data_IF_111612312555
#
_entry.id   IF_111612312555
#
_cell.length_a   1.000
_cell.length_b   1.000
_cell.length_c   1.000
_cell.angle_alpha   90.00
_cell.angle_beta   90.00
_cell.angle_gamma   90.00
#
_symmetry.space_group_name_H-M   'P 1'
#
loop_
_entity.id
_entity.type
_entity.pdbx_description
1 polymer ?
#
# COMPACT_ATOMS: atom_id res chain seq x y z
N UNK A 1 -9.28 -62.37 -32.94
CA UNK A 1 -10.28 -63.79 -32.85
C UNK A 1 -11.07 -63.14 -30.70
N UNK A 2 -11.68 -63.46 -30.69
CA UNK A 2 -12.27 -63.42 -28.86
C UNK A 2 -11.57 -64.20 -28.26
N UNK A 3 -11.39 -63.61 -26.94
CA UNK A 3 -12.18 -64.25 -25.41
C UNK A 3 -10.81 -63.74 -24.48
N UNK A 4 -11.80 -63.34 -23.24
CA UNK A 4 -13.26 -63.29 -22.71
C UNK A 4 -13.34 -63.63 -21.37
N UNK A 5 -13.94 -62.04 -20.34
CA UNK A 5 -14.13 -61.75 -19.07
C UNK A 5 -14.18 -60.75 -18.91
N UNK A 6 -15.28 -60.23 -18.47
CA UNK A 6 -16.54 -60.77 -17.16
C UNK A 6 -15.99 -59.49 -16.22
N UNK A 7 -17.02 -58.63 -16.11
CA UNK A 7 -16.84 -57.31 -15.07
C UNK A 7 -17.99 -57.43 -14.32
N UNK A 8 -17.75 -57.76 -13.01
CA UNK A 8 -18.78 -57.97 -11.86
C UNK A 8 -19.99 -56.68 -11.62
N UNK A 9 -20.65 -56.33 -11.69
CA UNK A 9 -21.61 -55.29 -11.18
C UNK A 9 -21.90 -55.64 -9.59
N UNK A 10 -21.78 -54.38 -8.88
CA UNK A 10 -22.58 -54.47 -7.49
C UNK A 10 -23.08 -53.51 -7.11
N UNK A 11 -24.28 -52.88 -6.52
CA UNK A 11 -25.45 -52.60 -6.27
C UNK A 11 -24.99 -51.18 -5.40
N UNK A 12 -25.77 -49.71 -5.16
CA UNK A 12 -26.26 -48.76 -4.05
C UNK A 12 -26.59 -49.59 -2.70
N UNK A 13 -26.16 -48.72 -1.87
CA UNK A 13 -26.63 -48.73 -0.41
C UNK A 13 -27.87 -47.07 -0.59
N UNK A 14 -29.10 -47.57 0.18
CA UNK A 14 -29.79 -45.99 0.12
C UNK A 14 -29.57 -45.19 1.66
N UNK A 15 -29.97 -43.89 1.92
CA UNK A 15 -29.88 -42.90 2.71
C UNK A 15 -30.46 -43.88 4.18
N UNK A 16 -29.76 -43.21 4.87
CA UNK A 16 -30.38 -42.95 6.73
C UNK A 16 -30.30 -41.91 6.97
N UNK A 17 -31.14 -41.42 7.63
CA UNK A 17 -31.57 -40.44 8.80
C UNK A 17 -31.59 -39.74 9.74
N UNK A 18 -30.35 -38.83 10.15
CA UNK A 18 -30.56 -38.63 12.04
C UNK A 18 -30.36 -36.98 11.66
N UNK A 19 -31.38 -36.47 12.57
CA UNK A 19 -31.63 -36.25 13.90
C UNK A 19 -30.83 -35.79 15.01
N UNK A 20 -30.26 -34.52 14.55
CA UNK A 20 -30.07 -33.69 15.99
C UNK A 20 -30.80 -33.77 16.91
N UNK A 21 -30.41 -33.41 18.21
CA UNK A 21 -31.04 -33.71 19.02
C UNK A 21 -30.52 -33.24 20.59
N UNK A 22 -31.60 -32.29 21.27
CA UNK A 22 -31.20 -31.89 22.58
C UNK A 22 -29.52 -31.02 22.91
N UNK A 23 -29.96 -29.68 23.73
CA UNK A 23 -31.08 -28.97 24.70
C UNK A 23 -30.65 -27.33 25.51
N UNK A 24 -31.72 -26.52 25.42
CA UNK A 24 -31.36 -25.88 26.62
C UNK A 24 -31.75 -25.22 27.54
N UNK A 25 -30.98 -24.44 28.38
CA UNK A 25 -31.53 -24.06 29.47
C UNK A 25 -30.44 -22.44 30.20
N UNK A 26 -30.36 -21.68 30.50
CA UNK A 26 -31.88 -21.61 31.61
C UNK A 26 -32.35 -19.87 31.50
N UNK A 27 -33.59 -19.47 32.13
CA UNK A 27 -34.10 -18.01 32.33
C UNK A 27 -34.18 -18.06 33.31
N UNK A 28 -34.08 -16.47 33.86
CA UNK A 28 -34.43 -15.45 35.09
C UNK A 28 -35.33 -16.19 36.47
N UNK A 29 -34.62 -15.21 37.38
CA UNK A 29 -35.29 -14.94 38.39
C UNK A 29 -35.22 -14.11 39.09
N UNK A 30 -36.19 -13.17 39.51
CA UNK A 30 -36.10 -12.20 40.48
C UNK A 30 -37.63 -12.23 41.59
N UNK A 31 -36.67 -12.05 42.87
CA UNK A 31 -37.63 -11.83 44.15
C UNK A 31 -37.37 -11.59 45.11
N UNK A 32 -37.73 -11.02 46.05
CA UNK A 32 -37.92 -9.69 46.99
C UNK A 32 -38.42 -10.13 48.55
N UNK A 33 -37.78 -9.47 49.64
CA UNK A 33 -38.10 -9.01 50.87
C UNK A 33 -37.20 -10.02 51.95
N UNK A 34 -36.99 -9.35 52.98
CA UNK A 34 -37.66 -8.44 54.19
C UNK A 34 -36.38 -7.68 55.08
N UNK A 35 -37.22 -6.84 55.38
CA UNK A 35 -37.09 -5.67 56.44
C UNK A 35 -36.21 -5.85 57.72
N UNK A 36 -34.78 -5.23 57.55
CA UNK A 36 -34.69 -4.20 59.26
C UNK A 36 -33.22 -2.95 58.65
N UNK A 37 -33.16 -1.97 59.06
CA UNK A 37 -33.82 -0.89 60.05
C UNK A 37 -33.03 -0.21 60.59
N UNK A 38 -31.88 0.70 60.06
CA UNK A 38 -30.93 1.82 60.65
C UNK A 38 -31.00 3.19 60.16
N UNK A 39 -30.68 3.95 60.30
CA UNK A 39 -31.26 5.56 60.32
C UNK A 39 -30.62 5.95 58.77
N UNK A 40 -31.00 7.04 58.55
CA UNK A 40 -30.61 8.11 57.35
C UNK A 40 -29.85 9.14 58.04
N UNK A 41 -28.82 9.65 57.92
CA UNK A 41 -28.22 10.85 57.96
C UNK A 41 -28.84 11.83 56.74
N UNK A 42 -29.39 13.13 56.99
CA UNK A 42 -29.54 13.79 56.08
C UNK A 42 -27.89 14.52 55.47
N UNK A 43 -27.77 14.73 54.13
CA UNK A 43 -26.36 15.31 53.53
C UNK A 43 -25.90 16.57 53.91
N UNK A 44 -24.74 16.53 54.59
CA UNK A 44 -23.57 17.56 54.31
C UNK A 44 -23.13 17.67 53.32
N UNK A 45 -23.09 19.32 52.61
CA UNK A 45 -22.60 19.38 51.31
C UNK A 45 -21.34 20.01 50.97
N UNK A 46 -20.32 18.41 50.55
CA UNK A 46 -19.41 18.63 50.10
C UNK A 46 -19.38 19.01 48.82
N UNK A 47 -18.91 19.88 48.42
CA UNK A 47 -18.59 20.32 47.00
C UNK A 47 -17.75 19.49 46.32
N UNK A 48 -17.65 18.28 46.06
CA UNK A 48 -16.80 17.68 45.48
C UNK A 48 -17.04 17.74 43.62
N UNK A 49 -16.41 18.78 43.64
CA UNK A 49 -15.86 18.90 42.06
C UNK A 49 -15.07 17.97 41.56
N UNK A 50 -15.43 16.68 41.30
CA UNK A 50 -14.55 15.65 40.52
C UNK A 50 -14.03 16.33 39.46
N UNK A 51 -12.98 16.92 39.64
CA UNK A 51 -12.12 17.56 38.86
C UNK A 51 -11.68 16.35 38.22
N UNK A 52 -12.35 15.60 37.18
CA UNK A 52 -11.65 14.63 36.04
C UNK A 52 -10.69 15.21 35.27
N UNK A 53 -9.33 15.12 36.57
CA UNK A 53 -8.00 15.63 35.31
C UNK A 53 -7.74 14.60 34.24
N UNK A 54 -8.52 15.39 33.37
CA UNK A 54 -7.70 14.28 31.93
C UNK A 54 -6.28 14.47 31.91
N UNK A 55 -5.80 13.28 32.38
CA UNK A 55 -4.38 13.01 32.51
C UNK A 55 -4.02 13.92 30.71
N UNK A 56 -2.93 14.83 30.93
CA UNK A 56 -2.51 15.02 29.60
C UNK A 56 -1.48 14.05 29.49
N UNK A 57 -2.20 12.98 28.59
CA UNK A 57 -1.22 12.30 27.74
C UNK A 57 0.07 12.93 26.70
N UNK A 58 1.19 12.75 27.61
CA UNK A 58 2.24 12.97 26.55
C UNK A 58 2.61 12.62 25.92
N UNK A 59 2.03 13.22 24.56
CA UNK A 59 2.23 12.35 23.29
C UNK A 59 3.40 11.28 23.24
N UNK A 60 3.47 10.08 23.63
CA UNK A 60 4.51 9.04 24.02
C UNK A 60 5.92 9.83 22.66
N UNK A 61 6.77 9.62 22.66
CA UNK A 61 7.86 10.25 21.99
C UNK A 61 8.83 9.17 21.28
N UNK A 62 7.86 8.75 20.48
CA UNK A 62 8.23 7.54 19.31
C UNK A 62 9.77 7.29 19.37
N UNK A 63 10.83 6.91 19.69
CA UNK A 63 12.27 6.83 18.73
C UNK A 63 12.41 7.06 17.62
N UNK A 64 12.87 8.13 16.54
CA UNK A 64 12.79 8.01 15.16
C UNK A 64 14.09 8.23 15.01
N UNK A 65 14.46 7.88 13.49
CA UNK A 65 15.47 7.03 12.56
C UNK A 65 15.55 7.91 11.57
N UNK A 66 16.71 8.58 11.00
CA UNK A 66 17.22 9.03 9.70
C UNK A 66 16.35 7.89 8.73
N UNK A 67 16.34 7.95 7.55
CA UNK A 67 15.11 7.22 6.73
C UNK A 67 16.42 6.02 6.09
N UNK A 68 17.81 6.76 5.76
CA UNK A 68 19.07 6.38 5.50
C UNK A 68 19.36 5.12 6.30
N UNK A 69 19.26 5.20 7.84
CA UNK A 69 19.96 4.58 8.51
C UNK A 69 19.16 3.32 9.01
N UNK A 70 17.58 3.21 8.86
CA UNK A 70 16.12 2.12 8.46
C UNK A 70 16.78 1.18 7.89
N UNK A 71 16.69 -0.36 9.02
CA UNK A 71 17.33 -1.62 8.01
C UNK A 71 16.40 -2.18 8.13
N UNK A 72 16.90 -3.58 7.15
CA UNK A 72 15.72 -4.85 7.28
C UNK A 72 15.63 -5.38 8.55
N UNK A 73 14.47 -5.54 9.16
CA UNK A 73 14.12 -6.08 9.94
C UNK A 73 13.79 -4.87 11.80
N UNK A 74 13.90 -3.69 10.84
CA UNK A 74 13.59 -2.95 11.91
C UNK A 74 11.90 -3.16 11.81
N UNK A 75 11.48 -2.20 12.94
CA UNK A 75 9.83 -2.10 13.02
C UNK A 75 9.75 -0.32 12.50
N UNK A 76 8.27 -0.39 11.90
CA UNK A 76 8.53 1.23 11.53
C UNK A 76 6.11 1.13 12.10
N UNK A 77 6.50 2.83 12.54
CA UNK A 77 5.00 2.41 12.57
C UNK A 77 4.17 2.96 11.77
N UNK A 78 2.54 2.66 11.67
CA UNK A 78 2.34 2.94 10.71
C UNK A 78 0.89 1.64 10.59
N UNK A 79 -0.63 2.60 10.37
CA UNK A 79 -1.80 1.70 10.04
C UNK A 79 -2.38 2.37 8.56
N UNK A 80 -2.54 1.36 7.97
CA UNK A 80 -3.26 2.07 6.55
C UNK A 80 -4.58 2.20 6.58
N UNK A 81 -5.17 3.28 6.46
CA UNK A 81 -6.56 3.60 6.37
C UNK A 81 -7.39 3.13 5.45
N UNK A 82 -6.88 3.00 4.20
CA UNK A 82 -7.42 1.53 3.43
C UNK A 82 -6.52 0.18 3.72
N UNK A 83 -8.00 -0.60 4.10
CA UNK A 83 -7.95 -1.86 4.93
C UNK A 83 -8.04 -2.60 3.51
N UNK A 84 -7.89 -2.20 2.44
CA UNK A 84 -8.40 -3.34 0.95
C UNK A 84 -6.90 -3.80 0.62
N UNK A 85 -5.54 -3.06 0.92
CA UNK A 85 -4.69 -3.04 0.85
C UNK A 85 -3.61 -3.87 1.71
N UNK A 86 -4.23 -4.30 2.79
CA UNK A 86 -3.77 -4.89 3.65
C UNK A 86 -2.96 -6.16 3.68
N UNK A 87 -2.08 -7.09 3.81
CA UNK A 87 -2.29 -8.27 3.46
C UNK A 87 -2.01 -8.91 5.05
N UNK A 88 -2.73 -9.36 5.34
CA UNK A 88 -2.84 -10.45 6.32
C UNK A 88 -1.52 -11.50 6.26
N UNK A 89 -0.67 -11.65 6.13
CA UNK A 89 0.91 -12.42 6.04
C UNK A 89 0.99 -12.69 7.42
N UNK A 90 1.93 -13.91 7.51
CA UNK A 90 2.88 -13.77 8.52
C UNK A 90 4.02 -12.97 8.65
N UNK A 91 4.52 -12.47 9.77
CA UNK A 91 5.57 -11.93 9.88
C UNK A 91 7.30 -12.39 9.71
N UNK A 92 7.79 -11.51 8.53
CA UNK A 92 8.95 -12.34 8.84
C UNK A 92 9.72 -13.63 9.37
N UNK A 93 10.61 -14.42 8.98
CA UNK A 93 11.02 -15.37 10.63
C UNK A 93 12.32 -15.74 9.40
N UNK A 94 13.33 -15.68 10.09
CA UNK A 94 14.70 -15.33 10.59
C UNK A 94 14.97 -16.93 9.77
N UNK A 95 14.75 -17.98 10.02
CA UNK A 95 14.74 -19.53 9.86
C UNK A 95 13.98 -19.66 8.05
N UNK A 96 12.93 -19.19 7.73
CA UNK A 96 12.53 -19.43 6.46
C UNK A 96 12.63 -18.24 5.57
N UNK A 97 13.28 -17.20 6.27
CA UNK A 97 13.51 -15.80 5.19
C UNK A 97 14.51 -15.37 4.55
N UNK A 98 15.07 -15.31 3.70
CA UNK A 98 16.90 -14.60 3.12
C UNK A 98 16.82 -13.07 3.00
N UNK A 99 18.14 -12.27 2.83
CA UNK A 99 17.94 -11.28 2.85
C UNK A 99 18.74 -11.30 1.45
N UNK A 100 17.91 -10.52 0.59
CA UNK A 100 18.33 -10.72 -0.96
C UNK A 100 18.91 -9.11 -1.13
N UNK A 101 20.11 -8.53 -1.68
CA UNK A 101 20.82 -7.79 -1.87
C UNK A 101 20.36 -8.02 -3.86
N UNK A 102 19.85 -6.50 -4.48
CA UNK A 102 19.97 -6.64 -5.95
C UNK A 102 20.38 -5.10 -6.39
N UNK A 103 20.45 -5.11 -7.90
CA UNK A 103 20.48 -3.87 -8.33
C UNK A 103 19.58 -4.21 -9.68
N UNK A 104 19.14 -2.57 -10.06
CA UNK A 104 18.62 -2.67 -11.78
C UNK A 104 18.84 -1.35 -11.94
N UNK A 105 18.74 -1.39 -13.57
CA UNK A 105 18.62 -0.13 -14.62
C UNK A 105 17.41 0.14 -14.59
N UNK A 106 17.13 1.81 -14.21
CA UNK A 106 15.97 2.85 -14.07
C UNK A 106 15.97 2.98 -16.11
N UNK A 107 14.43 3.23 -16.21
CA UNK A 107 14.03 3.77 -17.82
C UNK A 107 14.95 4.86 -18.20
N UNK A 108 15.30 5.93 -17.24
CA UNK A 108 16.63 6.85 -17.22
C UNK A 108 18.01 6.47 -17.21
N UNK A 109 18.31 5.44 -17.19
CA UNK A 109 19.72 4.84 -17.14
C UNK A 109 20.16 4.86 -15.95
N UNK A 110 19.56 5.38 -14.68
CA UNK A 110 20.22 5.56 -13.45
C UNK A 110 20.27 4.22 -12.37
N UNK A 111 20.83 4.00 -11.93
CA UNK A 111 21.09 3.09 -11.12
C UNK A 111 19.89 2.88 -9.64
N UNK A 112 19.32 2.10 -9.58
CA UNK A 112 18.48 1.27 -8.56
C UNK A 112 18.92 0.31 -7.67
N UNK A 113 19.77 0.20 -6.05
CA UNK A 113 19.78 -0.27 -5.14
C UNK A 113 18.51 -0.53 -4.50
N UNK A 114 18.41 -2.26 -4.25
CA UNK A 114 17.73 -2.81 -3.45
C UNK A 114 18.22 -4.09 -2.69
N UNK A 115 17.60 -3.63 -1.79
CA UNK A 115 17.17 -4.90 -0.22
C UNK A 115 15.42 -5.31 -0.13
N UNK A 116 16.13 -6.87 -0.16
CA UNK A 116 14.34 -7.18 0.16
C UNK A 116 14.86 -8.79 1.42
N UNK A 117 13.98 -8.70 2.06
CA UNK A 117 13.68 -9.73 3.10
C UNK A 117 12.30 -10.33 1.87
N UNK A 118 12.79 -11.71 1.97
CA UNK A 118 12.02 -12.56 1.33
C UNK A 118 11.88 -14.33 1.45
N UNK A 119 10.83 -14.90 1.22
CA UNK A 119 10.70 -16.49 1.66
C UNK A 119 11.52 -17.03 1.47
N UNK A 120 12.43 -18.20 1.59
CA UNK A 120 13.08 -19.36 0.66
C UNK A 120 12.00 -20.13 0.07
N UNK A 121 11.04 -20.48 0.16
CA UNK A 121 10.06 -20.88 -1.02
C UNK A 121 9.48 -19.96 -2.37
N UNK A 122 9.93 -18.58 -2.10
CA UNK A 122 10.18 -17.71 -3.12
C UNK A 122 11.47 -17.23 -3.85
N UNK A 123 12.24 -17.35 -3.44
CA UNK A 123 13.74 -18.09 -3.67
C UNK A 123 14.09 -19.11 -4.51
N UNK A 124 13.16 -20.28 -3.57
CA UNK A 124 13.37 -21.48 -4.84
C UNK A 124 12.33 -21.44 -6.23
N UNK A 125 11.02 -20.79 -5.85
CA UNK A 125 9.92 -20.13 -7.18
C UNK A 125 10.52 -19.74 -8.35
N UNK A 126 11.90 -18.60 -7.84
CA UNK A 126 12.38 -17.85 -8.78
C UNK A 126 13.52 -18.18 -9.34
N UNK A 127 14.02 -20.08 -8.96
CA UNK A 127 15.55 -20.47 -9.16
C UNK A 127 16.47 -19.35 -8.70
N UNK A 128 15.76 -18.54 -8.04
CA UNK A 128 16.96 -17.22 -7.88
C UNK A 128 18.47 -17.69 -7.05
N UNK A 129 19.56 -17.37 -7.79
CA UNK A 129 20.94 -17.34 -7.85
C UNK A 129 21.92 -16.10 -8.28
N UNK A 130 23.11 -16.13 -7.04
CA UNK A 130 23.90 -14.99 -7.14
C UNK A 130 24.82 -14.74 -8.35
N UNK A 131 24.41 -13.45 -9.63
CA UNK A 131 24.79 -13.63 -10.25
C UNK A 131 23.55 -13.17 -11.71
N UNK A 132 22.63 -14.18 -11.47
CA UNK A 132 20.99 -14.15 -12.05
C UNK A 132 19.96 -12.93 -11.68
N UNK A 133 19.47 -12.76 -12.81
CA UNK A 133 18.06 -11.90 -12.71
C UNK A 133 17.03 -11.94 -12.72
N UNK A 134 15.77 -11.67 -11.29
CA UNK A 134 14.68 -11.64 -11.43
C UNK A 134 13.85 -10.69 -11.93
N UNK A 135 12.63 -11.28 -12.09
CA UNK A 135 11.72 -9.45 -12.71
C UNK A 135 11.22 -8.60 -11.21
N UNK A 136 11.53 -7.37 -11.55
CA UNK A 136 11.07 -6.71 -10.54
C UNK A 136 10.36 -5.48 -10.93
N UNK A 137 9.32 -4.85 -10.65
CA UNK A 137 7.79 -3.91 -11.19
C UNK A 137 7.87 -3.06 -9.82
N UNK A 138 8.65 -1.91 -10.13
CA UNK A 138 8.97 -0.60 -9.30
C UNK A 138 8.86 0.52 -9.68
N UNK A 139 8.04 0.82 -10.74
CA UNK A 139 7.31 2.11 -11.30
C UNK A 139 6.86 3.28 -10.63
N UNK A 140 6.60 3.25 -8.94
CA UNK A 140 7.08 4.61 -8.17
C UNK A 140 8.71 5.32 -8.27
N UNK A 141 9.45 3.85 -8.27
CA UNK A 141 11.03 4.80 -8.77
C UNK A 141 11.53 4.60 -10.30
N UNK A 142 10.31 4.71 -10.92
CA UNK A 142 10.34 4.41 -12.44
C UNK A 142 11.80 3.43 -13.37
N UNK A 143 11.37 2.40 -12.15
CA UNK A 143 12.02 0.79 -12.82
C UNK A 143 10.90 -0.25 -12.99
N UNK A 144 11.49 -1.10 -14.11
CA UNK A 144 10.60 -2.26 -13.97
C UNK A 144 11.58 -2.83 -15.25
N UNK A 145 12.13 -4.23 -14.74
CA UNK A 145 13.06 -5.25 -15.68
C UNK A 145 13.84 -6.25 -14.71
N UNK A 146 14.49 -6.84 -15.34
CA UNK A 146 15.68 -7.90 -14.76
C UNK A 146 16.44 -6.55 -13.79
N UNK A 147 16.39 -7.18 -12.36
CA UNK A 147 17.10 -6.94 -11.17
C UNK A 147 18.34 -8.26 -11.47
N UNK A 148 19.76 -7.61 -11.19
CA UNK A 148 20.65 -8.85 -10.87
C UNK A 148 20.57 -8.98 -9.33
N UNK A 149 20.81 -10.06 -9.05
CA UNK A 149 20.96 -10.66 -7.36
C UNK A 149 22.63 -10.56 -7.15
N UNK A 150 22.69 -9.36 -6.26
CA UNK A 150 24.60 -9.81 -6.21
C UNK A 150 24.85 -10.45 -4.78
N UNK A 151 23.98 -10.44 -3.70
CA UNK A 151 23.76 -11.83 -2.68
C UNK A 151 22.39 -12.18 -2.25
N UNK A 152 22.89 -13.97 -1.68
CA UNK A 152 21.85 -14.33 -1.02
C UNK A 152 22.38 -14.08 0.60
N UNK A 153 22.40 -13.85 1.65
CA UNK A 153 22.29 -14.23 3.05
C UNK A 153 21.36 -14.15 3.82
N UNK A 154 21.44 -15.11 5.12
CA UNK A 154 20.74 -15.34 6.25
C UNK A 154 20.08 -13.78 6.42
N UNK A 155 18.54 -14.19 7.08
CA UNK A 155 17.87 -13.02 7.46
C UNK A 155 18.37 -12.24 8.13
N UNK A 156 18.19 -11.19 9.00
CA UNK A 156 18.93 -10.45 9.73
C UNK A 156 18.04 -10.71 10.82
N UNK A 157 17.97 -10.15 12.05
CA UNK A 157 17.98 -10.31 13.22
C UNK A 157 16.03 -9.23 13.21
N UNK A 158 14.66 -9.69 13.37
CA UNK A 158 13.49 -9.15 13.63
C UNK A 158 13.49 -9.15 14.77
N UNK A 159 13.39 -7.09 14.91
CA UNK A 159 13.37 -6.67 16.19
C UNK A 159 12.16 -6.72 16.50
N UNK A 160 11.76 -6.97 18.09
CA UNK A 160 10.98 -7.08 18.94
C UNK A 160 9.94 -6.16 18.61
N UNK A 161 8.75 -5.82 19.43
CA UNK A 161 8.03 -4.30 19.34
C UNK A 161 6.91 -4.56 18.32
N UNK A 162 6.15 -3.02 18.93
CA UNK A 162 5.35 -3.06 18.03
C UNK A 162 5.67 -2.56 16.21
N UNK A 163 4.39 -1.73 15.62
CA UNK A 163 4.54 -1.89 14.34
C UNK A 163 5.46 -2.95 13.35
N UNK A 164 5.05 -2.09 11.92
CA UNK A 164 5.34 -3.06 10.80
C UNK A 164 6.77 -3.50 10.48
N UNK A 165 7.50 -4.76 9.92
CA UNK A 165 8.59 -5.16 9.98
C UNK A 165 9.11 -4.64 8.56
N UNK A 166 9.82 -4.01 8.41
CA UNK A 166 10.85 -3.44 7.56
C UNK A 166 11.75 -4.54 6.54
N UNK A 167 10.62 -4.69 5.31
CA UNK A 167 10.83 -5.86 4.91
C UNK A 167 11.62 -5.99 3.40
N UNK A 168 11.72 -4.40 2.69
CA UNK A 168 12.60 -4.02 1.69
C UNK A 168 13.17 -2.45 1.73
N UNK A 169 14.06 -2.32 1.06
CA UNK A 169 14.81 -0.56 1.21
C UNK A 169 15.44 -0.78 0.02
N UNK A 170 15.18 0.35 -0.84
CA UNK A 170 15.63 0.97 -1.87
C UNK A 170 16.12 2.38 -1.90
N UNK A 171 17.17 2.49 -2.84
CA UNK A 171 18.30 3.53 -2.70
C UNK A 171 18.45 3.96 -4.55
N UNK A 172 18.22 5.67 -4.44
CA UNK A 172 18.72 5.92 -5.93
C UNK A 172 18.64 7.04 -5.83
N UNK A 173 19.45 7.62 -7.04
CA UNK A 173 19.40 9.23 -7.67
C UNK A 173 17.95 9.67 -7.74
N UNK A 174 17.37 10.71 -7.08
CA UNK A 174 16.12 11.39 -8.04
C UNK A 174 16.33 11.83 -9.55
N UNK A 175 15.47 11.83 -10.19
CA UNK A 175 15.40 12.41 -11.46
C UNK A 175 14.96 13.86 -11.82
N UNK A 176 15.68 14.82 -11.00
CA UNK A 176 15.12 16.26 -10.79
C UNK A 176 13.80 16.24 -10.59
N UNK A 177 12.92 15.32 -9.87
CA UNK A 177 11.15 15.15 -9.70
C UNK A 177 11.56 14.88 -8.30
N UNK A 178 11.61 16.19 -7.51
CA UNK A 178 11.99 15.77 -6.00
C UNK A 178 10.98 17.76 -5.81
N UNK A 179 10.42 17.41 -4.63
CA UNK A 179 9.47 18.55 -4.09
C UNK A 179 10.26 18.60 -2.81
N UNK A 180 10.16 19.96 -1.83
CA UNK A 180 10.08 20.17 -1.05
C UNK A 180 8.64 20.46 -0.13
N UNK A 181 8.24 19.24 0.46
CA UNK A 181 6.95 19.43 1.36
C UNK A 181 6.91 19.88 2.55
N UNK A 182 6.17 20.83 3.27
CA UNK A 182 6.35 21.78 4.30
C UNK A 182 5.00 21.71 5.12
N UNK A 183 4.52 20.94 5.78
CA UNK A 183 3.60 20.76 6.47
C UNK A 183 3.67 22.24 7.95
N UNK A 184 2.72 22.48 8.33
CA UNK A 184 2.43 23.55 9.05
C UNK A 184 3.10 23.83 10.60
N UNK A 185 3.24 22.30 11.14
CA UNK A 185 3.57 21.92 12.48
C UNK A 185 5.09 22.03 12.05
N UNK A 186 5.74 21.86 10.89
CA UNK A 186 6.74 21.06 10.52
C UNK A 186 7.87 22.44 10.46
N UNK A 187 8.97 22.35 10.72
CA UNK A 187 10.47 22.94 10.96
C UNK A 187 10.96 22.64 9.71
N UNK A 188 11.53 22.38 9.34
CA UNK A 188 12.10 22.23 8.17
C UNK A 188 11.07 20.78 6.34
N UNK A 189 10.92 21.63 5.64
CA UNK A 189 10.43 20.69 4.34
C UNK A 189 11.28 19.12 4.79
N UNK A 190 10.32 18.27 3.78
CA UNK A 190 10.82 16.88 3.75
C UNK A 190 10.94 17.06 2.36
N UNK A 191 12.28 16.60 1.83
CA UNK A 191 12.46 16.53 0.56
C UNK A 191 11.91 14.87 0.19
N UNK A 192 11.20 15.04 -0.82
CA UNK A 192 10.09 13.59 -0.94
C UNK A 192 10.09 13.93 -3.00
N UNK A 193 10.06 12.49 -3.65
CA UNK A 193 9.74 12.55 -5.03
C UNK A 193 8.44 13.05 -5.26
N UNK A 194 7.71 13.60 -6.44
CA UNK A 194 6.67 14.13 -6.26
C UNK A 194 5.59 13.11 -6.77
N UNK A 195 5.91 12.27 -7.02
CA UNK A 195 4.82 10.78 -7.12
C UNK A 195 5.01 9.87 -5.85
N UNK A 196 5.99 10.37 -4.70
CA UNK A 196 5.56 9.41 -3.36
C UNK A 196 4.30 10.18 -2.80
N UNK A 197 3.25 8.67 -2.13
CA UNK A 197 1.99 9.40 -1.60
C UNK A 197 2.39 9.68 -0.04
N UNK A 198 0.94 10.77 0.09
CA UNK A 198 0.82 10.60 1.34
C UNK A 198 -1.01 10.73 1.84
N UNK A 199 -1.14 10.23 2.77
CA UNK A 199 -2.32 10.37 2.96
C UNK A 199 -3.29 11.48 3.01
N UNK A 200 -4.10 11.71 2.39
CA UNK A 200 -4.95 13.20 2.59
C UNK A 200 -6.38 12.66 3.29
N UNK A 201 -6.93 13.57 4.27
CA UNK A 201 -7.73 13.33 5.41
C UNK A 201 -8.59 13.53 4.35
N UNK A 202 -8.51 14.86 4.00
CA UNK A 202 -9.80 15.15 3.18
C UNK A 202 -10.33 14.49 1.93
N UNK A 203 -9.38 14.49 0.98
CA UNK A 203 -9.73 13.67 -0.10
C UNK A 203 -9.56 11.93 0.32
N UNK A 204 -9.47 11.86 1.55
CA UNK A 204 -9.70 10.06 2.18
C UNK A 204 -9.19 9.01 1.21
N UNK A 205 -7.90 9.30 0.29
CA UNK A 205 -7.17 8.74 -0.33
C UNK A 205 -5.50 9.11 -0.27
N UNK A 206 -4.64 8.30 -0.66
CA UNK A 206 -3.07 8.31 -1.25
C UNK A 206 -3.30 9.26 -1.92
N UNK A 207 -2.63 10.41 -2.03
CA UNK A 207 -2.05 11.61 -3.07
C UNK A 207 -0.34 11.72 -3.13
N UNK A 208 -0.47 12.05 -4.45
CA UNK A 208 1.44 12.09 -4.78
C UNK A 208 1.50 13.27 -3.97
N UNK A 209 3.00 13.83 -3.65
CA UNK A 209 3.16 15.12 -3.17
C UNK A 209 3.26 16.32 -3.77
N UNK A 210 3.65 15.78 -4.86
CA UNK A 210 3.52 17.18 -5.87
C UNK A 210 1.88 18.04 -6.43
N UNK A 211 0.95 16.65 -5.99
CA UNK A 211 -0.27 17.36 -6.43
C UNK A 211 -1.02 17.59 -5.36
N UNK A 212 -1.05 17.60 -3.99
CA UNK A 212 -0.51 18.17 -2.75
C UNK A 212 -1.43 19.49 -2.47
N UNK A 213 -2.44 20.13 -1.91
CA UNK A 213 -2.50 21.50 -2.04
C UNK A 213 -2.33 22.09 -0.93
N UNK A 214 -1.87 23.05 -1.23
CA UNK A 214 -1.62 24.48 0.15
C UNK A 214 -2.90 24.45 1.14
N UNK A 215 -3.24 24.19 2.47
CA UNK A 215 -4.30 23.84 3.56
C UNK A 215 -4.84 22.77 3.39
N UNK A 216 -4.40 21.52 2.64
CA UNK A 216 -4.87 20.24 2.49
C UNK A 216 -4.41 19.55 3.68
N UNK A 217 -5.12 19.10 4.73
CA UNK A 217 -4.98 17.94 6.06
C UNK A 217 -4.76 16.58 5.71
N UNK A 218 -3.13 16.85 6.03
CA UNK A 218 -2.69 14.96 6.33
C UNK A 218 -3.01 14.26 7.61
N UNK A 219 -2.87 13.35 7.51
CA UNK A 219 -2.52 12.46 9.08
C UNK A 219 -0.95 12.25 9.21
N UNK A 220 -0.75 12.58 10.42
CA UNK A 220 0.47 12.72 11.12
C UNK A 220 0.22 12.02 12.65
N UNK A 221 1.73 11.65 12.80
CA UNK A 221 1.60 10.81 14.29
C UNK A 221 1.25 11.66 15.71
N UNK A 222 0.89 12.96 15.98
CA UNK A 222 0.66 13.93 16.62
C UNK A 222 -0.67 14.90 16.23
N UNK A 223 -1.67 14.44 15.64
CA UNK A 223 -2.75 14.61 14.61
C UNK A 223 -2.81 14.90 13.71
N UNK A 224 -3.38 15.80 12.93
CA UNK A 224 -3.81 15.92 12.11
C UNK A 224 -3.05 17.35 11.61
N UNK A 225 -2.54 17.58 10.25
CA UNK A 225 -1.61 19.06 10.16
C UNK A 225 -2.18 19.34 8.58
N UNK A 226 -1.67 20.80 8.62
CA UNK A 226 -2.22 20.90 7.27
C UNK A 226 -0.85 21.21 5.79
N UNK A 227 -0.57 21.08 4.48
CA UNK A 227 0.10 21.57 3.91
C UNK A 227 0.36 23.21 4.19
N UNK A 228 1.58 23.58 4.04
CA UNK A 228 1.96 24.96 4.21
C UNK A 228 2.74 25.44 2.80
N UNK A 229 2.93 24.20 1.90
CA UNK A 229 3.90 24.75 0.63
C UNK A 229 4.45 23.51 -0.14
N UNK A 230 4.19 23.34 -0.99
CA UNK A 230 5.34 22.30 -1.90
C UNK A 230 5.85 22.97 -3.40
N UNK A 231 7.34 22.60 -3.05
CA UNK A 231 7.60 23.66 -4.05
C UNK A 231 9.13 22.54 -4.75
N UNK A 232 9.12 22.81 -5.35
CA UNK A 232 10.13 22.20 -6.50
C UNK A 232 11.90 22.11 -5.92
N UNK A 233 12.08 21.40 -5.72
CA UNK A 233 13.36 20.98 -5.32
C UNK A 233 14.95 20.57 -6.54
N UNK A 234 15.45 21.41 -6.47
CA UNK A 234 17.25 21.70 -8.05
C UNK A 234 17.46 20.37 -7.52
N UNK A 235 17.90 19.62 -8.08
CA UNK A 235 19.18 18.54 -7.69
C UNK A 235 18.75 17.30 -8.34
N UNK A 236 19.62 16.53 -7.85
CA UNK A 236 19.06 15.12 -7.79
C UNK A 236 19.98 14.89 -6.69
N UNK A 237 19.02 14.05 -5.63
CA UNK A 237 19.72 13.99 -4.31
C UNK A 237 19.37 12.30 -4.62
N UNK A 238 20.12 11.89 -3.44
CA UNK A 238 19.91 10.53 -3.37
C UNK A 238 18.77 10.28 -2.35
N UNK A 239 17.80 9.35 -2.60
CA UNK A 239 16.48 9.00 -2.20
C UNK A 239 16.36 8.00 -1.29
N UNK A 240 15.31 7.51 -0.80
CA UNK A 240 15.07 6.29 0.10
C UNK A 240 14.10 5.69 0.51
N UNK A 241 13.22 4.73 0.16
CA UNK A 241 12.02 4.28 0.16
C UNK A 241 12.19 2.82 0.64
N UNK A 242 11.16 2.57 1.78
CA UNK A 242 11.03 0.86 2.44
C UNK A 242 9.86 0.35 2.13
N UNK A 243 10.16 -0.75 1.99
CA UNK A 243 9.04 -1.47 1.73
C UNK A 243 8.56 -2.06 3.42
N UNK A 244 7.17 -1.77 3.82
CA UNK A 244 6.85 -2.25 4.64
C UNK A 244 5.53 -3.75 4.87
N UNK A 245 5.89 -4.15 6.10
CA UNK A 245 4.91 -5.68 5.64
C UNK A 245 4.05 -5.84 5.87
N UNK A 246 2.36 -5.93 5.70
CA UNK A 246 1.06 -5.89 5.60
C UNK A 246 0.62 -4.48 5.71
N UNK A 247 0.96 -3.75 6.17
CA UNK A 247 0.44 -2.32 5.72
C UNK A 247 0.90 -1.19 4.96
N UNK A 248 1.94 -1.42 4.46
CA UNK A 248 2.49 -0.68 3.12
C UNK A 248 2.57 0.86 3.62
N UNK A 249 2.68 1.13 4.59
CA UNK A 249 2.54 2.65 5.36
C UNK A 249 3.52 2.67 6.27
N UNK A 250 4.35 4.18 6.47
CA UNK A 250 5.36 4.37 7.54
C UNK A 250 5.40 5.69 7.90
N UNK A 251 5.95 6.62 8.41
CA UNK A 251 5.64 7.92 8.67
C UNK A 251 7.50 8.56 9.01
N UNK A 252 6.84 9.98 7.95
CA UNK A 252 8.05 10.65 7.80
C UNK A 252 8.19 12.25 8.15
N UNK A 253 8.98 12.75 8.34
CA UNK A 253 9.40 14.12 8.64
C UNK A 253 9.16 14.28 10.37
N UNK A 254 9.75 15.32 10.58
CA UNK A 254 9.72 15.73 12.68
C UNK A 254 8.11 15.50 12.49
N UNK A 255 7.04 15.75 12.03
CA UNK A 255 5.98 15.25 12.31
C UNK A 255 5.28 14.21 12.42
N UNK A 256 6.00 13.38 11.36
CA UNK A 256 5.68 11.63 11.12
C UNK A 256 4.08 11.82 10.24
N UNK A 257 4.37 12.34 9.21
CA UNK A 257 3.56 12.29 8.22
C UNK A 257 3.11 10.67 7.65
N UNK A 258 1.87 10.39 7.61
CA UNK A 258 1.49 9.14 6.81
C UNK A 258 1.69 9.43 5.13
N UNK A 259 2.74 8.14 5.43
CA UNK A 259 3.08 8.26 3.35
C UNK A 259 3.12 6.19 3.25
N UNK A 260 3.05 6.15 1.66
CA UNK A 260 2.27 5.26 1.39
C UNK A 260 3.21 4.25 0.16
N UNK A 261 3.53 2.88 0.50
CA UNK A 261 4.62 2.62 -0.36
C UNK A 261 3.72 1.27 -1.51
N UNK A 262 3.92 1.63 -3.19
CA UNK A 262 2.93 1.19 -3.47
C UNK A 262 3.71 0.27 -4.65
N UNK A 263 3.99 -1.04 -3.97
CA UNK A 263 4.66 -2.27 -4.89
C UNK A 263 3.73 -3.26 -6.08
N UNK A 264 4.15 -3.79 -7.05
CA UNK A 264 3.66 -5.06 -7.67
C UNK A 264 4.94 -5.82 -7.85
N UNK A 265 4.38 -7.48 -7.86
CA UNK A 265 5.32 -8.56 -8.95
C UNK A 265 4.51 -9.41 -8.82
N UNK A 266 3.36 -10.03 -8.34
CA UNK A 266 2.00 -11.12 -8.01
C UNK A 266 2.77 -12.55 -8.23
N UNK A 267 2.17 -13.69 -8.29
CA UNK A 267 2.23 -15.10 -8.37
C UNK A 267 3.80 -16.17 -7.50
N UNK A 268 4.78 -15.21 -7.43
CA UNK A 268 5.96 -15.47 -6.88
C UNK A 268 5.87 -14.32 -5.96
N UNK A 269 5.56 -14.78 -4.76
CA UNK A 269 5.66 -13.97 -3.53
C UNK A 269 5.82 -12.60 -3.77
N UNK A 270 4.63 -11.80 -4.23
CA UNK A 270 4.92 -10.14 -4.49
C UNK A 270 3.76 -9.87 -4.69
N UNK A 271 2.93 -8.19 -4.10
CA UNK A 271 2.00 -7.47 -4.53
C UNK A 271 1.25 -7.64 -5.68
N UNK A 272 0.39 -6.40 -5.86
CA UNK A 272 -0.34 -5.53 -6.92
C UNK A 272 -0.56 -4.30 -6.88
N UNK A 273 -0.64 -3.56 -8.24
CA UNK A 273 -0.87 -1.83 -7.76
C UNK A 273 -2.35 -1.71 -7.96
N UNK A 274 -2.49 -1.18 -7.07
CA UNK A 274 -3.75 -0.24 -7.27
C UNK A 274 -3.88 0.34 -8.43
N UNK A 275 -5.23 0.13 -9.54
CA UNK A 275 -5.59 1.24 -10.63
C UNK A 275 -5.41 2.19 -9.95
N UNK A 276 -5.64 3.04 -8.84
CA UNK A 276 -5.14 4.16 -8.04
C UNK A 276 -3.95 4.92 -8.54
N UNK A 277 -3.27 4.14 -9.20
CA UNK A 277 -1.93 5.28 -10.61
C UNK A 277 -2.14 5.40 -11.41
N UNK A 278 -3.37 5.46 -11.84
CA UNK A 278 -3.82 5.59 -13.14
C UNK A 278 -5.56 6.64 -13.13
N UNK A 279 -6.18 6.30 -11.87
CA UNK A 279 -6.93 6.56 -11.37
C UNK A 279 -7.19 8.59 -11.54
N UNK A 280 -5.73 9.00 -11.44
CA UNK A 280 -6.31 10.64 -11.89
C UNK A 280 -6.06 10.96 -13.26
N UNK A 281 -5.05 10.60 -13.74
CA UNK A 281 -4.98 10.66 -14.82
C UNK A 281 -5.73 9.75 -16.42
N UNK A 282 -5.90 9.05 -15.70
CA UNK A 282 -7.45 8.69 -16.45
C UNK A 282 -8.90 8.89 -16.11
N UNK A 283 -9.15 9.63 -14.73
CA UNK A 283 -10.40 10.25 -14.81
C UNK A 283 -10.84 11.12 -15.77
N UNK A 284 -12.03 10.71 -15.94
CA UNK A 284 -13.07 11.50 -17.03
C UNK A 284 -12.99 12.96 -16.94
N UNK A 285 -12.73 13.66 -16.11
CA UNK A 285 -12.57 14.90 -16.24
C UNK A 285 -11.18 15.19 -16.46
N UNK A 286 -9.81 14.68 -15.95
CA UNK A 286 -8.39 14.73 -16.81
C UNK A 286 -8.41 14.28 -18.13
N UNK A 287 -8.72 13.57 -18.37
CA UNK A 287 -8.96 13.06 -19.94
C UNK A 287 -9.63 13.59 -20.70
N UNK A 288 -10.59 14.54 -20.22
CA UNK A 288 -11.18 15.39 -20.93
C UNK A 288 -10.42 16.93 -21.13
N UNK A 289 -9.94 17.36 -20.24
CA UNK A 289 -8.46 17.95 -20.24
C UNK A 289 -7.61 18.12 -21.29
N UNK A 290 -6.90 16.57 -21.29
CA UNK A 290 -6.19 15.99 -22.33
C UNK A 290 -6.80 16.41 -23.60
N UNK A 291 -8.14 16.03 -23.91
CA UNK A 291 -8.94 16.32 -25.35
C UNK A 291 -8.39 17.53 -25.39
N UNK A 292 -9.09 18.35 -24.84
CA UNK A 292 -9.20 20.32 -25.22
C UNK A 292 -7.78 20.52 -25.11
N UNK A 293 -6.35 19.96 -25.19
CA UNK A 293 -5.55 20.41 -24.94
C UNK A 293 -4.62 19.57 -26.55
N UNK A 294 -5.17 18.56 -26.75
CA UNK A 294 -5.02 18.19 -28.36
C UNK A 294 -5.85 18.66 -29.22
N UNK A 295 -7.05 19.22 -28.72
CA UNK A 295 -7.21 20.60 -29.79
C UNK A 295 -6.47 21.60 -29.50
N UNK A 296 -5.93 22.23 -28.64
CA UNK A 296 -5.09 23.40 -28.41
C UNK A 296 -5.52 23.89 -28.41
N UNK A 297 -6.25 24.14 -26.97
CA UNK A 297 -7.02 24.67 -25.78
C UNK A 297 -5.70 24.50 -24.62
N UNK A 298 -5.57 25.93 -23.73
CA UNK A 298 -4.66 25.71 -22.29
C UNK A 298 -5.95 25.68 -21.38
N UNK A 299 -5.98 24.19 -21.33
CA UNK A 299 -6.99 24.62 -19.99
C UNK A 299 -6.85 24.73 -18.51
N UNK A 300 -5.96 24.96 -18.39
CA UNK A 300 -5.44 25.38 -17.11
C UNK A 300 -3.72 26.16 -16.95
N UNK A 301 -3.17 26.35 -15.94
CA UNK A 301 -2.21 26.64 -15.87
C UNK A 301 -1.42 26.91 -14.38
N UNK A 302 -0.50 26.59 -13.79
CA UNK A 302 0.55 26.40 -12.53
C UNK A 302 0.42 27.49 -12.03
N UNK A 303 0.76 27.59 -10.75
CA UNK A 303 0.58 29.74 -10.15
C UNK A 303 1.76 29.90 -11.16
N UNK A 304 3.15 29.31 -11.68
CA UNK A 304 4.20 29.82 -12.04
C UNK A 304 3.85 29.99 -13.90
N UNK A 305 2.38 30.44 -14.05
CA UNK A 305 1.67 30.78 -15.16
C UNK A 305 2.60 29.25 -16.38
N UNK A 306 2.42 28.57 -16.15
CA UNK A 306 3.13 27.52 -17.33
C UNK A 306 1.67 26.45 -17.36
N UNK A 307 1.06 26.12 -18.59
CA UNK A 307 0.38 25.63 -19.01
C UNK A 307 -0.29 24.38 -17.92
N UNK A 308 -0.63 23.55 -17.59
CA UNK A 308 -0.42 22.24 -17.41
C UNK A 308 -0.43 21.34 -18.58
N UNK A 309 0.22 20.09 -18.57
CA UNK A 309 0.40 19.10 -19.62
C UNK A 309 -0.86 17.90 -19.67
N UNK A 310 -1.94 17.75 -19.31
CA UNK A 310 -2.94 16.96 -19.34
C UNK A 310 -2.83 15.51 -20.20
N UNK A 311 -2.50 16.33 -21.46
CA UNK A 311 -2.20 15.29 -23.21
C UNK A 311 -1.19 14.51 -22.26
N UNK A 312 0.11 15.03 -22.40
CA UNK A 312 1.25 13.82 -22.16
C UNK A 312 1.24 13.21 -20.88
N UNK A 313 0.38 13.49 -19.72
CA UNK A 313 0.23 12.75 -18.40
C UNK A 313 -0.90 11.65 -18.73
N UNK A 314 -1.82 11.71 -19.38
CA UNK A 314 -3.00 10.88 -19.79
C UNK A 314 -1.79 9.77 -20.80
N UNK A 315 -1.20 10.20 -21.69
CA UNK A 315 -0.56 9.44 -22.70
C UNK A 315 -0.18 8.39 -22.39
N UNK A 316 1.02 9.05 -21.65
CA UNK A 316 2.17 8.61 -20.22
C UNK A 316 1.22 7.13 -19.94
N UNK A 317 0.20 7.43 -19.25
CA UNK A 317 -0.38 6.54 -18.36
C UNK A 317 -1.18 5.50 -19.12
N UNK A 318 -1.86 5.73 -19.79
CA UNK A 318 -2.54 4.74 -21.03
C UNK A 318 -1.62 4.00 -21.17
N UNK A 319 -0.36 3.85 -21.58
CA UNK A 319 0.83 3.10 -22.01
C UNK A 319 0.96 2.61 -21.23
N UNK A 320 1.32 3.19 -20.10
CA UNK A 320 1.43 2.40 -18.54
C UNK A 320 0.33 1.50 -18.40
N UNK A 321 -0.76 1.74 -18.35
CA UNK A 321 -1.87 0.96 -17.96
C UNK A 321 -1.85 -0.47 -19.00
N UNK A 322 -1.69 0.07 -20.55
CA UNK A 322 -1.58 -0.85 -21.47
C UNK A 322 -0.55 -2.07 -20.99
N UNK A 323 0.78 -1.79 -20.86
CA UNK A 323 1.86 -2.45 -20.23
C UNK A 323 1.81 -3.39 -19.00
N UNK A 324 0.98 -2.86 -17.82
CA UNK A 324 0.33 -3.36 -16.80
C UNK A 324 -1.51 -4.19 -16.95
N UNK A 325 -1.89 -4.08 -18.08
CA UNK A 325 -2.94 -5.13 -18.26
C UNK A 325 -2.03 -6.43 -19.22
N UNK A 326 -0.92 -6.32 -19.65
CA UNK A 326 -0.27 -7.37 -20.30
C UNK A 326 0.67 -8.29 -19.17
N UNK A 327 1.09 -7.64 -18.29
CA UNK A 327 1.38 -8.44 -17.03
C UNK A 327 0.70 -8.52 -16.29
N UNK A 328 -0.58 -8.38 -16.20
CA UNK A 328 -1.68 -8.89 -15.53
C UNK A 328 -2.15 -10.47 -16.14
N UNK A 329 -2.32 -9.99 -17.21
CA UNK A 329 -2.90 -11.32 -17.87
C UNK A 329 -2.07 -12.14 -17.89
N UNK A 330 -0.33 -12.06 -18.11
CA UNK A 330 0.48 -13.45 -17.74
C UNK A 330 0.67 -13.73 -16.55
N UNK A 331 -0.01 -12.91 -15.58
CA UNK A 331 0.02 -13.52 -14.14
C UNK A 331 -1.01 -14.60 -13.81
N UNK A 332 -2.26 -14.12 -14.11
CA UNK A 332 -3.25 -14.80 -14.56
C UNK A 332 -3.22 -16.11 -15.22
N UNK A 333 -2.31 -16.11 -16.42
CA UNK A 333 -2.21 -17.38 -16.98
C UNK A 333 -1.41 -18.47 -16.05
N UNK A 334 -0.78 -18.23 -14.71
CA UNK A 334 -0.29 -19.07 -13.93
C UNK A 334 -1.36 -20.28 -13.45
N UNK A 335 -0.86 -21.46 -13.50
CA UNK A 335 -1.67 -22.78 -13.26
C UNK A 335 -2.05 -22.66 -11.87
N UNK A 336 -0.43 -22.58 -10.95
CA UNK A 336 -0.47 -22.67 -9.65
C UNK A 336 -0.63 -21.47 -8.81
N UNK A 337 -1.71 -20.03 -9.08
CA UNK A 337 -2.25 -19.22 -8.59
C UNK A 337 -3.32 -19.59 -7.89
N UNK A 338 -3.08 -19.29 -6.59
CA UNK A 338 -4.32 -19.71 -5.70
C UNK A 338 -6.00 -19.09 -5.99
N UNK A 339 -6.95 -19.40 -5.74
CA UNK A 339 -8.05 -18.97 -6.24
C UNK A 339 -8.51 -17.67 -5.51
N UNK A 340 -7.74 -17.25 -4.56
CA UNK A 340 -7.96 -15.92 -4.15
C UNK A 340 -7.19 -14.86 -4.57
N UNK A 341 -5.48 -15.05 -5.30
CA UNK A 341 -4.85 -13.92 -5.54
C UNK A 341 -5.69 -13.88 -7.66
N UNK A 342 -5.91 -15.13 -7.63
CA UNK A 342 -6.47 -14.87 -8.93
C UNK A 342 -8.31 -13.98 -9.26
N UNK A 343 -8.69 -14.08 -7.95
CA UNK A 343 -10.05 -12.98 -8.27
C UNK A 343 -9.45 -11.51 -7.54
N UNK A 344 -8.59 -11.37 -6.90
CA UNK A 344 -7.73 -10.15 -6.75
C UNK A 344 -6.94 -9.42 -8.32
N UNK A 345 -6.53 -10.66 -8.98
CA UNK A 345 -5.61 -10.07 -9.89
C UNK A 345 -6.53 -9.91 -11.44
N UNK A 346 -8.13 -10.75 -11.21
CA UNK A 346 -9.17 -10.70 -12.13
C UNK A 346 -9.78 -9.13 -11.62
N UNK A 347 -9.85 -8.63 -10.33
CA UNK A 347 -10.47 -7.17 -10.12
C UNK A 347 -9.62 -5.99 -10.74
N UNK A 348 -8.45 -6.30 -10.65
CA UNK A 348 -7.62 -5.13 -10.85
C UNK A 348 -7.54 -5.07 -12.22
N UNK A 349 -7.56 -6.56 -13.29
CA UNK A 349 -7.07 -6.22 -15.02
C UNK A 349 -9.06 -5.67 -15.08
N UNK A 350 -9.63 -5.89 -14.55
CA UNK A 350 -11.30 -5.29 -14.79
C UNK A 350 -10.65 -3.61 -14.76
N UNK A 351 -10.84 -3.37 -13.33
CA UNK A 351 -10.95 -1.82 -13.12
C UNK A 351 -10.02 -1.38 -14.30
N UNK A 352 -8.21 -1.41 -14.23
CA UNK A 352 -7.58 -0.82 -15.43
C UNK A 352 -8.33 -1.40 -16.77
N UNK A 353 -8.75 -2.09 -17.25
CA UNK A 353 -9.61 -2.26 -18.37
C UNK A 353 -9.96 -1.05 -18.85
N UNK A 354 -11.51 -1.08 -17.59
CA UNK A 354 -12.34 0.24 -17.28
C UNK A 354 -11.91 1.30 -17.59
N UNK A 355 -10.96 1.59 -16.87
CA UNK A 355 -9.88 3.02 -17.19
C UNK A 355 -9.49 3.63 -18.11
N UNK A 356 -8.54 2.18 -19.02
CA UNK A 356 -8.16 2.89 -20.12
C UNK A 356 -9.20 3.02 -21.56
N UNK A 357 -10.31 1.93 -20.87
CA UNK A 357 -11.01 1.98 -22.22
C UNK A 357 -12.12 3.54 -22.01
N UNK A 358 -12.68 3.64 -21.25
CA UNK A 358 -13.16 5.47 -21.06
C UNK A 358 -12.11 6.69 -21.40
N UNK A 359 -10.90 6.16 -21.05
CA UNK A 359 -9.72 7.38 -21.53
C UNK A 359 -9.61 6.83 -23.20
N UNK A 360 -9.49 6.06 -23.63
CA UNK A 360 -9.42 5.69 -25.85
C UNK A 360 -10.80 6.42 -25.81
N UNK A 361 -11.53 5.97 -25.53
CA UNK A 361 -13.35 6.53 -25.52
C UNK A 361 -13.25 7.90 -25.64
N UNK A 362 -13.08 8.65 -24.56
CA UNK A 362 -13.16 9.69 -24.45
C UNK A 362 -11.86 11.15 -25.82
N UNK A 363 -10.71 10.49 -25.63
CA UNK A 363 -9.87 11.03 -26.53
C UNK A 363 -9.92 10.28 -28.28
N UNK A 364 -10.77 9.30 -28.18
CA UNK A 364 -11.24 8.87 -29.90
C UNK A 364 -12.54 9.98 -30.50
N UNK A 365 -13.41 10.28 -29.24
CA UNK A 365 -15.01 10.83 -29.67
C UNK A 365 -14.17 12.19 -29.93
N UNK A 366 -13.56 12.81 -29.05
CA UNK A 366 -12.93 14.09 -28.90
C UNK A 366 -11.68 14.46 -30.15
N UNK A 367 -11.55 13.03 -31.28
CA UNK A 367 -10.81 13.39 -32.21
C UNK A 367 -11.26 13.46 -33.54
N UNK A 368 -12.61 13.31 -33.59
CA UNK A 368 -13.32 13.61 -34.69
C UNK A 368 -14.33 14.83 -34.86
#
# INVERSE_FOLDING_TARGET
MNDGASAKTLERPKRGRGRFAWVAFCLALAGSLFFAGIRSPQPTSANHTASLAVAAVTPEKLPTKAIEEVALGDRVVGTNPDRSEVEPTAEPDSKTWRHVTLWMTKGNGGRLDIELLRPLAWLEAQEATVGDTIHLDLEEMGAHGPAVITAIAPCPEIKPGDGNVVTGRFIHQAAGNIVDLRLANQSEATGVTDNHRYWSVDRKQFVPAGQLRRGETLDTLHGRTTVASVTSRPGNDTVYNLEVHNEHVYRVGTVGALVHNSYITTSYGRYVRRVDNYKHSLDPRHVKSAAREKAGEVVSRKESGVPYDHLTETRNDMASAKRHIVNIKKHLSDRNLSKANRAIIEGELGELSNLLDNAENILGELAR
#
